data_IF_515336325120
#
_entry.id   IF_515336325120
#
_cell.length_a   1.000
_cell.length_b   1.000
_cell.length_c   1.000
_cell.angle_alpha   90.00
_cell.angle_beta   90.00
_cell.angle_gamma   90.00
#
_symmetry.space_group_name_H-M   'P 1'
#
loop_
_entity.id
_entity.type
_entity.pdbx_description
1 polymer ?
#
# COMPACT_ATOMS: atom_id res chain seq x y z
N UNK A 1 33.49 -22.27 8.88
CA UNK A 1 32.04 -23.32 9.64
C UNK A 1 32.52 -24.44 9.12
N UNK A 2 31.77 -25.44 10.14
CA UNK A 2 32.12 -26.98 9.49
C UNK A 2 31.11 -27.37 8.87
N UNK A 3 31.27 -28.50 8.32
CA UNK A 3 29.93 -29.30 7.44
C UNK A 3 28.42 -29.31 8.08
N UNK A 4 29.00 -29.35 9.30
CA UNK A 4 27.85 -29.52 9.69
C UNK A 4 26.50 -28.70 10.19
N UNK A 5 27.60 -27.07 10.61
CA UNK A 5 26.91 -25.94 10.94
C UNK A 5 26.57 -25.64 9.56
N UNK A 6 27.25 -25.74 8.46
CA UNK A 6 26.77 -25.23 7.07
C UNK A 6 24.96 -25.86 6.93
N UNK A 7 25.12 -27.21 7.16
CA UNK A 7 23.94 -27.89 6.68
C UNK A 7 22.82 -27.30 7.34
N UNK A 8 22.96 -27.24 8.82
CA UNK A 8 22.01 -26.46 9.79
C UNK A 8 21.32 -25.20 9.21
N UNK A 9 22.20 -24.50 8.58
CA UNK A 9 22.43 -23.03 8.34
C UNK A 9 21.48 -23.08 7.13
N UNK A 10 21.65 -23.96 6.38
CA UNK A 10 21.16 -24.43 4.54
C UNK A 10 19.58 -24.88 5.12
N UNK A 11 18.87 -25.48 6.59
CA UNK A 11 17.99 -25.82 6.62
C UNK A 11 16.96 -24.83 6.84
N UNK A 12 17.63 -23.79 7.34
CA UNK A 12 16.58 -22.28 7.92
C UNK A 12 16.21 -21.87 6.75
N UNK A 13 16.85 -21.77 5.55
CA UNK A 13 16.62 -21.28 3.95
C UNK A 13 15.78 -21.52 3.70
N UNK A 14 14.50 -20.84 3.09
CA UNK A 14 13.70 -21.09 2.83
C UNK A 14 13.64 -22.27 1.21
N UNK A 15 14.67 -21.81 0.24
CA UNK A 15 15.03 -22.41 -0.78
C UNK A 15 14.77 -24.11 -0.55
N UNK A 16 16.24 -24.36 0.47
CA UNK A 16 16.48 -25.44 0.80
C UNK A 16 15.79 -26.24 1.85
N UNK A 17 14.44 -25.63 2.14
CA UNK A 17 14.16 -26.30 3.76
C UNK A 17 13.34 -27.96 3.34
N UNK A 18 13.06 -27.73 1.90
CA UNK A 18 12.39 -29.29 1.37
C UNK A 18 13.81 -30.65 0.82
N UNK A 19 15.24 -30.10 1.52
CA UNK A 19 16.06 -31.35 1.07
C UNK A 19 16.41 -31.76 2.02
N UNK A 20 16.59 -32.80 1.86
CA UNK A 20 17.03 -34.09 2.52
C UNK A 20 18.64 -33.76 3.20
N UNK A 21 19.07 -34.45 4.68
CA UNK A 21 20.53 -34.11 5.11
C UNK A 21 21.43 -34.82 4.46
N UNK A 22 20.87 -36.38 3.34
CA UNK A 22 22.18 -36.19 2.53
C UNK A 22 22.13 -35.21 1.72
N UNK A 23 21.59 -34.42 0.67
CA UNK A 23 21.64 -33.83 -0.55
C UNK A 23 22.28 -32.24 0.26
N UNK A 24 21.73 -32.19 1.79
CA UNK A 24 22.04 -30.58 1.84
C UNK A 24 23.62 -31.08 2.47
N UNK A 25 24.22 -32.38 3.01
CA UNK A 25 25.46 -32.73 3.18
C UNK A 25 25.95 -32.56 1.58
N UNK A 26 25.65 -32.66 0.46
CA UNK A 26 25.94 -32.95 -0.88
C UNK A 26 26.60 -31.20 -0.60
N UNK A 27 25.80 -30.24 -1.05
CA UNK A 27 25.61 -29.03 -1.25
C UNK A 27 27.06 -28.63 0.28
N UNK A 28 26.69 -28.55 1.19
CA UNK A 28 27.92 -28.44 2.03
C UNK A 28 28.99 -28.77 2.21
N UNK A 29 29.84 -29.72 1.79
CA UNK A 29 31.37 -30.29 1.52
C UNK A 29 31.97 -28.96 0.12
N UNK A 30 31.38 -28.07 -0.31
CA UNK A 30 31.90 -27.38 -1.39
C UNK A 30 31.58 -26.10 -1.61
N UNK A 31 31.29 -25.46 -0.32
CA UNK A 31 30.61 -24.20 -0.02
C UNK A 31 31.85 -23.46 0.40
N UNK A 32 31.90 -22.01 -0.22
CA UNK A 32 33.23 -21.10 0.36
C UNK A 32 32.63 -19.68 1.00
N UNK A 33 33.25 -19.43 1.82
CA UNK A 33 32.89 -18.10 2.81
C UNK A 33 33.57 -16.98 1.78
N UNK A 34 32.41 -15.88 2.19
CA UNK A 34 32.86 -14.59 1.43
C UNK A 34 32.53 -13.59 2.44
N UNK A 35 33.43 -12.82 2.36
CA UNK A 35 33.72 -11.92 3.54
C UNK A 35 33.43 -10.36 2.31
N UNK A 36 32.73 -9.06 2.59
CA UNK A 36 32.75 -8.05 1.95
C UNK A 36 32.46 -6.62 2.68
N UNK A 37 33.29 -5.65 2.84
CA UNK A 37 33.53 -4.00 2.96
C UNK A 37 32.41 -3.67 3.12
N UNK A 38 31.93 -2.61 3.56
CA UNK A 38 30.83 -1.56 3.42
C UNK A 38 31.53 -0.98 2.17
N UNK A 39 30.03 -1.58 1.05
CA UNK A 39 30.48 -0.13 -0.15
C UNK A 39 31.10 -1.55 -1.40
N UNK A 40 31.40 -2.66 -1.30
CA UNK A 40 31.93 -3.76 -1.80
C UNK A 40 30.67 -3.52 -2.72
N UNK A 41 30.58 -4.59 -4.17
CA UNK A 41 30.01 -4.66 -5.15
C UNK A 41 29.56 -6.29 -5.03
N UNK A 42 28.73 -7.08 -4.41
CA UNK A 42 29.09 -8.56 -4.67
C UNK A 42 29.21 -8.77 -6.47
N UNK A 43 27.78 -8.06 -6.83
CA UNK A 43 28.21 -8.50 -8.73
C UNK A 43 26.95 -7.41 -9.13
N UNK A 44 27.21 -6.96 -10.42
CA UNK A 44 26.80 -5.99 -11.09
C UNK A 44 25.77 -6.65 -11.99
N UNK A 45 24.59 -6.13 -12.20
CA UNK A 45 23.74 -5.72 -12.99
C UNK A 45 24.04 -6.34 -14.84
N UNK A 46 23.89 -7.24 -14.90
CA UNK A 46 24.54 -7.70 -16.54
C UNK A 46 25.58 -8.74 -16.67
N UNK A 47 26.33 -8.82 -15.42
CA UNK A 47 27.01 -9.45 -15.75
C UNK A 47 26.75 -11.26 -15.59
N UNK A 48 27.67 -11.93 -16.08
CA UNK A 48 27.24 -13.41 -16.45
C UNK A 48 27.67 -13.84 -14.67
N UNK A 49 26.24 -14.97 -14.28
CA UNK A 49 26.19 -14.92 -12.68
C UNK A 49 26.24 -16.70 -12.80
N UNK A 50 27.15 -17.24 -12.06
CA UNK A 50 27.85 -18.90 -12.25
C UNK A 50 27.60 -19.50 -10.41
N UNK A 51 26.75 -18.66 -9.80
CA UNK A 51 27.40 -18.90 -8.26
C UNK A 51 26.26 -18.17 -7.57
N UNK A 52 25.16 -18.60 -6.46
CA UNK A 52 24.17 -17.66 -5.68
C UNK A 52 25.52 -17.56 -4.29
N UNK A 53 24.46 -16.51 -3.23
CA UNK A 53 24.78 -16.07 -2.36
C UNK A 53 23.82 -15.85 -1.17
N UNK A 54 24.79 -16.63 0.07
CA UNK A 54 23.92 -16.67 1.19
C UNK A 54 23.82 -15.65 2.17
N UNK A 55 23.14 -14.40 2.83
CA UNK A 55 23.88 -14.02 3.37
C UNK A 55 23.61 -14.52 4.78
N UNK A 56 25.01 -14.42 6.04
CA UNK A 56 24.87 -15.23 7.14
C UNK A 56 25.05 -13.52 7.88
N UNK A 57 25.67 -12.84 8.00
CA UNK A 57 25.73 -11.64 8.67
C UNK A 57 26.34 -10.71 8.02
N UNK A 58 25.61 -9.33 8.47
CA UNK A 58 25.86 -8.17 7.41
C UNK A 58 24.33 -7.85 7.10
N UNK A 59 24.34 -6.75 5.88
CA UNK A 59 23.57 -6.21 5.44
C UNK A 59 23.43 -6.03 3.82
N UNK A 60 22.96 -7.15 3.00
CA UNK A 60 22.79 -6.55 1.00
C UNK A 60 22.34 -5.30 0.94
N UNK A 61 22.09 -4.76 -0.14
CA UNK A 61 21.25 -3.67 -0.62
C UNK A 61 21.16 -3.93 -2.22
N UNK A 62 20.11 -4.26 -2.44
CA UNK A 62 20.20 -4.30 -4.12
C UNK A 62 19.38 -3.45 -5.16
N UNK A 63 19.99 -3.25 -6.00
CA UNK A 63 20.01 -2.17 -7.01
C UNK A 63 19.54 -2.20 -8.58
N UNK A 64 18.74 -2.04 -8.72
CA UNK A 64 18.29 -2.25 -10.74
C UNK A 64 18.39 -1.33 -11.51
N UNK A 65 19.20 -0.53 -11.80
CA UNK A 65 19.34 0.55 -13.05
C UNK A 65 20.39 1.48 -11.63
N UNK A 66 19.14 2.64 -11.16
CA UNK A 66 19.70 3.11 -10.31
C UNK A 66 18.86 3.26 -8.81
N UNK A 67 17.94 2.65 -9.01
CA UNK A 67 17.02 2.68 -7.50
C UNK A 67 17.22 1.16 -6.78
N UNK A 68 16.98 1.68 -5.35
CA UNK A 68 16.67 0.37 -4.40
C UNK A 68 16.16 -0.18 -4.78
N UNK A 69 16.07 -1.55 -4.69
CA UNK A 69 14.64 -2.38 -4.71
C UNK A 69 14.34 -2.79 -3.72
N UNK A 70 15.55 -3.90 -2.60
CA UNK A 70 15.29 -3.67 -2.03
C UNK A 70 16.35 -4.17 -0.87
N UNK A 71 16.44 -4.57 0.74
CA UNK A 71 17.81 -5.02 1.46
C UNK A 71 17.28 -6.54 1.68
N UNK A 72 18.76 -6.61 1.72
CA UNK A 72 18.60 -8.63 2.59
C UNK A 72 19.13 -8.57 3.53
N UNK A 73 18.58 -9.64 4.41
CA UNK A 73 18.82 -10.04 5.99
C UNK A 73 19.63 -11.07 5.71
N UNK A 74 20.14 -11.52 6.72
CA UNK A 74 20.77 -12.58 7.46
C UNK A 74 19.78 -13.73 6.80
N UNK A 75 20.09 -14.46 6.64
CA UNK A 75 19.73 -16.03 6.61
C UNK A 75 18.51 -15.75 5.18
N UNK A 76 18.83 -15.10 4.17
CA UNK A 76 18.07 -14.81 2.69
C UNK A 76 19.19 -14.82 1.92
N UNK A 77 18.85 -14.70 0.67
CA UNK A 77 19.77 -14.86 -0.43
C UNK A 77 19.73 -14.63 -1.71
N UNK A 78 20.86 -14.41 -2.73
CA UNK A 78 20.61 -13.11 -4.05
C UNK A 78 21.24 -14.37 -4.82
N UNK A 79 21.10 -14.14 -6.12
CA UNK A 79 21.47 -14.79 -7.54
C UNK A 79 21.61 -16.20 -7.88
N UNK A 80 20.85 -16.28 -7.22
CA UNK A 80 19.64 -17.49 -7.70
C UNK A 80 19.20 -17.41 -8.89
N UNK A 81 18.93 -16.10 -9.28
CA UNK A 81 18.10 -16.38 -10.23
C UNK A 81 18.81 -16.95 -11.94
N UNK A 82 20.05 -16.21 -11.94
CA UNK A 82 20.81 -16.41 -13.06
C UNK A 82 21.57 -17.98 -12.98
N UNK A 83 21.56 -18.68 -12.18
CA UNK A 83 21.40 -20.44 -11.83
C UNK A 83 20.14 -20.92 -12.59
N UNK A 84 18.77 -20.44 -11.90
CA UNK A 84 17.97 -21.20 -12.30
C UNK A 84 16.94 -20.95 -13.83
N UNK A 85 17.58 -19.47 -14.25
CA UNK A 85 17.00 -18.99 -15.92
C UNK A 85 18.18 -18.91 -16.35
N UNK A 86 19.26 -19.23 -16.50
CA UNK A 86 20.61 -19.20 -17.44
C UNK A 86 20.68 -17.52 -17.97
N UNK A 87 20.33 -16.57 -17.14
CA UNK A 87 20.69 -15.19 -17.40
C UNK A 87 21.47 -14.71 -17.19
N UNK A 88 21.85 -13.27 -17.29
CA UNK A 88 22.95 -12.33 -16.64
C UNK A 88 22.24 -12.09 -15.18
N UNK A 89 23.20 -12.01 -14.40
CA UNK A 89 22.58 -10.62 -13.21
C UNK A 89 21.24 -9.92 -13.51
N UNK A 90 20.16 -9.81 -12.80
CA UNK A 90 19.04 -9.23 -12.62
C UNK A 90 19.40 -7.74 -11.83
N UNK A 91 20.21 -7.54 -11.46
CA UNK A 91 20.34 -6.65 -10.34
C UNK A 91 21.84 -6.45 -10.07
N UNK A 92 22.10 -5.48 -9.41
CA UNK A 92 23.35 -4.98 -8.72
C UNK A 92 23.22 -5.15 -7.70
N UNK A 93 24.07 -5.62 -6.91
CA UNK A 93 23.96 -6.47 -5.05
C UNK A 93 25.15 -5.87 -4.68
N UNK A 94 25.03 -4.99 -3.44
CA UNK A 94 26.34 -3.95 -2.48
C UNK A 94 26.46 -4.34 -1.22
N UNK A 95 27.03 -4.35 -0.49
CA UNK A 95 27.35 -4.53 0.87
C UNK A 95 27.19 -3.42 1.23
N UNK A 96 26.20 -2.76 2.41
CA UNK A 96 25.99 -1.81 3.25
C UNK A 96 26.88 -1.67 4.49
N UNK A 97 26.80 -2.99 5.12
CA UNK A 97 28.29 -2.82 6.07
C UNK A 97 28.73 -4.67 5.92
N UNK A 98 30.07 -4.52 7.17
CA UNK A 98 30.84 -6.19 6.67
C UNK A 98 29.40 -6.90 6.50
N UNK A 99 29.42 -7.84 5.68
CA UNK A 99 29.23 -8.49 5.45
C UNK A 99 29.85 -9.87 5.31
N UNK A 100 29.45 -11.72 5.81
CA UNK A 100 29.65 -12.74 5.64
C UNK A 100 28.42 -13.62 4.76
N UNK A 101 29.12 -13.79 3.84
CA UNK A 101 28.40 -14.77 2.51
C UNK A 101 29.08 -16.52 2.91
N UNK A 102 28.13 -17.05 2.30
CA UNK A 102 28.23 -18.53 1.81
C UNK A 102 28.26 -18.37 0.46
N UNK A 103 29.13 -18.34 -0.29
CA UNK A 103 28.98 -19.04 -1.55
C UNK A 103 28.78 -20.45 -2.24
N UNK A 104 27.64 -20.58 -3.31
CA UNK A 104 27.54 -21.77 -3.24
C UNK A 104 27.38 -21.58 -5.05
N UNK A 105 28.45 -22.60 -5.88
CA UNK A 105 28.90 -22.92 -7.39
C UNK A 105 27.46 -23.57 -8.18
N UNK A 106 26.91 -22.79 -9.10
CA UNK A 106 26.17 -23.66 -10.21
C UNK A 106 26.24 -25.04 -10.06
N UNK A 107 27.49 -25.69 -10.54
CA UNK A 107 28.16 -26.91 -10.65
C UNK A 107 26.80 -27.37 -9.20
N UNK A 108 26.86 -27.37 -8.30
CA UNK A 108 26.40 -28.09 -7.06
C UNK A 108 24.97 -27.95 -6.96
N UNK A 109 24.53 -26.31 -7.73
CA UNK A 109 23.08 -26.82 -7.79
C UNK A 109 22.70 -27.19 -8.95
N UNK A 110 23.33 -27.55 -10.33
CA UNK A 110 22.73 -28.47 -10.99
C UNK A 110 22.92 -29.79 -10.95
N UNK A 111 23.99 -29.84 -9.75
CA UNK A 111 23.99 -31.62 -9.47
C UNK A 111 22.38 -32.32 -8.78
N UNK A 112 21.91 -31.33 -7.81
CA UNK A 112 21.19 -31.78 -7.20
C UNK A 112 19.64 -31.56 -7.71
N UNK A 113 19.84 -30.23 -8.53
CA UNK A 113 18.71 -29.63 -9.99
C UNK A 113 18.13 -30.61 -10.71
N UNK A 114 19.26 -31.61 -11.33
CA UNK A 114 19.26 -32.96 -12.16
C UNK A 114 18.63 -33.95 -11.94
N UNK A 115 18.28 -33.82 -10.26
CA UNK A 115 17.43 -35.09 -10.04
C UNK A 115 15.51 -34.88 -10.29
N UNK A 116 15.59 -33.28 -10.38
CA UNK A 116 14.25 -33.36 -10.61
C UNK A 116 14.29 -31.97 -11.67
N UNK A 117 14.51 -32.40 -12.96
CA UNK A 117 14.55 -31.89 -13.93
C UNK A 117 13.15 -31.26 -14.73
N UNK A 118 11.94 -31.73 -14.43
CA UNK A 118 11.00 -31.08 -14.59
C UNK A 118 10.05 -29.98 -13.90
N UNK A 119 10.52 -29.90 -12.42
CA UNK A 119 10.57 -29.27 -11.59
C UNK A 119 10.67 -28.10 -11.90
N UNK A 120 12.46 -27.85 -12.18
CA UNK A 120 13.02 -26.72 -12.58
C UNK A 120 12.38 -25.91 -13.95
N UNK A 121 11.90 -26.58 -15.03
CA UNK A 121 11.70 -26.17 -16.18
C UNK A 121 10.03 -25.41 -15.48
N UNK A 122 9.51 -26.25 -14.76
CA UNK A 122 8.13 -25.54 -14.01
C UNK A 122 8.34 -24.07 -13.24
N UNK A 123 9.40 -23.98 -12.45
CA UNK A 123 10.15 -22.87 -12.08
C UNK A 123 10.52 -21.80 -12.66
N UNK A 124 11.27 -21.99 -13.53
CA UNK A 124 11.87 -21.13 -14.67
C UNK A 124 10.61 -20.80 -15.87
N UNK A 125 9.64 -21.48 -15.55
CA UNK A 125 8.48 -20.74 -16.73
C UNK A 125 7.69 -19.20 -15.81
N UNK A 126 7.54 -20.53 -14.54
CA UNK A 126 6.67 -19.26 -13.42
C UNK A 126 7.56 -18.24 -13.08
N UNK A 127 9.24 -18.47 -12.99
CA UNK A 127 9.99 -16.97 -12.50
C UNK A 127 9.86 -15.98 -13.76
N UNK A 128 10.35 -16.49 -14.85
CA UNK A 128 10.11 -15.76 -16.56
C UNK A 128 8.44 -15.09 -16.28
N UNK A 129 7.86 -15.61 -16.34
CA UNK A 129 6.56 -14.99 -16.24
C UNK A 129 5.78 -14.16 -14.85
N UNK A 130 6.49 -14.34 -13.77
CA UNK A 130 6.00 -13.16 -12.84
C UNK A 130 7.24 -12.59 -13.26
N UNK A 131 8.37 -12.46 -13.50
CA UNK A 131 8.89 -11.08 -14.03
C UNK A 131 8.48 -10.06 -15.19
N UNK A 132 7.96 -11.05 -16.09
CA UNK A 132 7.40 -10.72 -17.32
C UNK A 132 6.76 -9.37 -16.73
N UNK A 133 5.31 -9.92 -15.88
CA UNK A 133 4.13 -9.56 -15.34
C UNK A 133 4.68 -8.53 -14.70
N UNK A 134 5.85 -8.25 -13.75
CA UNK A 134 6.54 -6.98 -12.93
C UNK A 134 6.99 -5.96 -13.71
N UNK A 135 8.04 -5.99 -15.08
CA UNK A 135 8.38 -5.62 -15.86
C UNK A 135 7.33 -4.70 -16.60
N UNK A 136 6.09 -5.22 -17.09
CA UNK A 136 5.12 -4.69 -18.23
C UNK A 136 4.04 -3.84 -16.90
N UNK A 137 4.12 -3.94 -16.10
CA UNK A 137 3.29 -3.35 -14.57
C UNK A 137 4.18 -1.69 -14.40
N UNK A 138 6.03 -2.48 -14.43
CA UNK A 138 6.57 -1.26 -13.82
C UNK A 138 6.61 -0.33 -15.23
N UNK A 139 6.65 -0.73 -16.63
CA UNK A 139 6.86 0.22 -17.58
C UNK A 139 5.33 1.04 -17.63
N UNK A 140 4.24 0.10 -17.23
CA UNK A 140 2.97 0.86 -17.38
C UNK A 140 2.77 1.83 -16.16
N UNK A 141 3.42 1.81 -15.23
CA UNK A 141 3.81 2.79 -13.89
C UNK A 141 4.86 4.37 -14.32
N UNK A 142 5.44 4.03 -15.00
CA UNK A 142 6.51 4.96 -15.59
C UNK A 142 5.27 5.84 -16.48
N UNK A 143 4.81 5.01 -17.64
CA UNK A 143 4.01 5.87 -18.43
C UNK A 143 2.84 6.54 -17.33
N UNK A 144 2.42 6.28 -16.54
CA UNK A 144 1.48 6.91 -15.86
C UNK A 144 2.04 7.88 -14.89
N UNK A 145 3.36 7.93 -14.42
CA UNK A 145 3.80 8.72 -13.72
C UNK A 145 4.27 10.40 -15.18
N UNK A 146 4.60 9.70 -16.14
CA UNK A 146 5.21 11.00 -17.09
C UNK A 146 3.52 11.42 -17.27
N UNK A 147 2.49 10.65 -17.75
CA UNK A 147 1.18 11.17 -17.76
C UNK A 147 1.35 12.28 -16.68
N UNK A 148 1.06 11.80 -15.69
CA UNK A 148 0.41 12.56 -14.57
C UNK A 148 1.44 14.27 -14.62
N UNK A 149 2.40 14.04 -14.72
CA UNK A 149 3.57 15.20 -14.91
C UNK A 149 3.34 16.20 -15.60
N UNK A 150 2.78 15.64 -17.21
CA UNK A 150 2.46 16.27 -18.15
C UNK A 150 1.14 16.70 -18.10
N UNK A 151 0.02 16.26 -17.26
CA UNK A 151 -1.55 16.92 -16.76
C UNK A 151 -1.17 17.85 -15.98
N UNK A 152 -0.20 17.74 -14.85
CA UNK A 152 0.04 18.77 -13.88
C UNK A 152 0.82 19.93 -14.43
N UNK A 153 1.70 19.81 -15.34
CA UNK A 153 2.05 20.82 -16.24
C UNK A 153 0.49 21.68 -17.07
N UNK A 154 -0.24 21.05 -17.63
CA UNK A 154 -1.22 21.30 -18.03
C UNK A 154 -2.19 21.94 -17.28
N UNK A 155 -2.21 21.85 -16.20
CA UNK A 155 -3.27 22.18 -14.89
C UNK A 155 -2.46 23.51 -14.12
N UNK A 156 -1.23 23.69 -14.12
CA UNK A 156 -0.55 24.60 -13.66
C UNK A 156 -0.92 26.33 -13.58
N UNK A 157 -1.08 26.49 -15.06
CA UNK A 157 -0.80 27.83 -15.22
C UNK A 157 -3.01 28.13 -14.53
N UNK A 158 -3.62 27.25 -14.50
CA UNK A 158 -4.98 27.81 -13.86
C UNK A 158 -4.41 28.17 -12.23
N UNK A 159 -3.60 27.92 -11.78
CA UNK A 159 -2.96 28.87 -10.27
C UNK A 159 -3.35 30.27 -10.90
N UNK A 160 -3.28 30.64 -11.74
CA UNK A 160 -4.00 32.27 -11.84
C UNK A 160 -5.50 32.52 -11.39
N UNK A 161 -6.19 31.50 -12.08
CA UNK A 161 -7.90 31.98 -11.31
C UNK A 161 -7.50 32.52 -10.11
N UNK A 162 -6.28 32.09 -8.77
CA UNK A 162 -6.45 32.30 -7.49
C UNK A 162 -6.43 34.12 -7.73
N UNK A 163 -5.27 34.62 -8.30
CA UNK A 163 -5.40 35.95 -8.39
C UNK A 163 -6.21 36.45 -9.04
N UNK A 164 -7.03 35.91 -10.01
CA UNK A 164 -8.29 36.47 -10.83
C UNK A 164 -9.54 36.83 -9.74
N UNK A 165 -9.52 35.61 -8.95
CA UNK A 165 -11.15 35.38 -8.03
C UNK A 165 -10.96 37.27 -6.63
N UNK A 166 -9.40 37.14 -6.15
CA UNK A 166 -8.99 37.90 -5.24
C UNK A 166 -9.80 39.46 -5.50
N UNK A 167 -9.70 39.80 -7.46
CA UNK A 167 -9.78 41.35 -8.19
C UNK A 167 -11.53 41.03 -8.72
N UNK A 168 -11.47 40.35 -8.79
CA UNK A 168 -13.28 40.46 -9.73
C UNK A 168 -14.27 40.33 -8.30
N UNK A 169 -15.02 41.91 -8.27
CA UNK A 169 -15.92 41.90 -7.26
C UNK A 169 -17.48 41.13 -8.23
N UNK A 170 -17.77 40.73 -9.16
CA UNK A 170 -19.20 39.94 -9.81
C UNK A 170 -18.91 39.18 -8.95
N UNK A 171 -20.32 38.82 -8.14
CA UNK A 171 -20.69 37.53 -7.67
C UNK A 171 -21.13 36.51 -8.47
N UNK A 172 -21.50 36.82 -9.25
CA UNK A 172 -21.87 35.45 -10.20
C UNK A 172 -20.03 34.83 -11.06
N UNK A 173 -19.21 36.28 -11.30
CA UNK A 173 -17.92 35.16 -12.06
C UNK A 173 -16.96 34.75 -11.32
N UNK A 174 -17.14 35.12 -9.30
CA UNK A 174 -16.46 34.92 -8.12
C UNK A 174 -17.14 33.10 -8.06
N UNK A 175 -18.45 33.13 -8.57
CA UNK A 175 -18.92 31.43 -8.08
C UNK A 175 -18.82 30.48 -9.22
N UNK A 176 -18.49 30.96 -10.51
CA UNK A 176 -17.76 30.12 -11.34
C UNK A 176 -16.14 29.89 -11.30
N UNK A 177 -15.85 31.03 -10.94
CA UNK A 177 -14.28 30.85 -10.49
C UNK A 177 -13.85 29.97 -9.40
N UNK A 178 -14.78 29.73 -8.28
CA UNK A 178 -14.95 28.26 -6.91
C UNK A 178 -14.82 27.84 -7.72
N UNK A 179 -16.32 26.99 -8.38
CA UNK A 179 -15.92 25.98 -9.36
C UNK A 179 -14.99 25.20 -10.03
N UNK A 180 -14.15 26.10 -10.96
CA UNK A 180 -13.10 26.06 -11.94
C UNK A 180 -12.07 25.91 -10.60
N UNK A 181 -11.66 26.72 -9.69
CA UNK A 181 -10.65 25.76 -8.53
C UNK A 181 -11.04 24.80 -8.09
N UNK A 182 -11.96 24.34 -7.62
CA UNK A 182 -12.29 22.95 -6.63
C UNK A 182 -12.07 21.58 -7.91
N UNK A 183 -12.80 21.98 -9.01
CA UNK A 183 -12.11 21.18 -10.37
C UNK A 183 -10.89 20.98 -10.35
N UNK A 184 -10.15 21.88 -10.31
CA UNK A 184 -8.50 21.75 -10.64
C UNK A 184 -8.04 20.79 -9.44
N UNK A 185 -8.61 21.67 -8.40
CA UNK A 185 -8.13 20.89 -6.86
C UNK A 185 -8.14 18.79 -6.77
N UNK A 186 -9.62 18.76 -7.05
CA UNK A 186 -10.08 17.40 -7.46
C UNK A 186 -9.58 16.87 -8.56
N UNK A 187 -9.01 16.98 -9.48
CA UNK A 187 -8.41 16.68 -10.40
C UNK A 187 -6.95 16.26 -10.28
N UNK A 188 -6.29 17.47 -9.35
CA UNK A 188 -5.13 17.24 -8.71
C UNK A 188 -5.15 16.09 -7.81
N UNK A 189 -5.89 16.14 -6.71
CA UNK A 189 -5.83 14.87 -5.66
C UNK A 189 -6.63 13.29 -6.47
N UNK A 190 -7.08 13.60 -7.66
CA UNK A 190 -7.42 12.11 -7.79
C UNK A 190 -5.93 11.44 -8.95
N UNK A 191 -5.29 12.28 -9.14
CA UNK A 191 -3.79 12.17 -10.25
C UNK A 191 -3.15 11.49 -9.19
N UNK A 192 -3.13 12.55 -8.28
CA UNK A 192 -2.24 11.81 -6.92
C UNK A 192 -2.40 10.35 -6.16
N UNK A 193 -3.82 10.70 -5.71
CA UNK A 193 -4.28 9.37 -5.17
C UNK A 193 -4.33 8.08 -6.26
N UNK A 194 -4.37 8.30 -7.07
CA UNK A 194 -4.35 7.15 -8.09
C UNK A 194 -2.58 6.90 -8.20
N UNK A 195 -1.87 7.68 -8.66
CA UNK A 195 -0.45 7.45 -8.58
C UNK A 195 0.20 6.70 -7.10
N UNK A 196 -0.60 7.17 -5.90
CA UNK A 196 -0.30 6.59 -4.38
C UNK A 196 -0.36 5.73 -4.34
N UNK A 197 -1.82 5.23 -4.91
CA UNK A 197 -2.36 3.26 -4.64
C UNK A 197 -1.53 2.77 -5.98
N UNK A 198 -1.30 3.24 -7.34
CA UNK A 198 -0.70 2.57 -7.97
C UNK A 198 1.05 2.47 -7.52
N UNK A 199 1.90 3.28 -6.54
CA UNK A 199 3.24 3.16 -6.33
C UNK A 199 3.37 2.01 -5.13
N UNK A 200 1.89 1.67 -4.36
CA UNK A 200 1.67 1.36 -3.50
C UNK A 200 1.45 -0.40 -3.57
N UNK A 201 1.60 -0.73 -4.67
CA UNK A 201 1.27 -2.71 -5.32
C UNK A 201 2.89 -2.94 -4.44
N UNK A 202 3.79 -2.32 -3.89
CA UNK A 202 5.22 -2.88 -3.30
C UNK A 202 5.75 -2.64 -1.69
N UNK A 203 4.50 -1.90 -0.91
CA UNK A 203 5.12 -1.50 0.30
C UNK A 203 3.64 -1.40 1.22
N UNK A 204 3.55 -2.18 2.27
CA UNK A 204 2.58 -2.61 3.44
C UNK A 204 2.79 -0.77 3.82
N UNK A 205 1.46 -0.11 3.83
CA UNK A 205 1.78 1.33 4.55
C UNK A 205 1.50 0.98 6.54
N UNK A 206 1.90 1.51 6.88
CA UNK A 206 2.77 1.15 8.19
C UNK A 206 1.53 0.97 9.29
N UNK A 207 1.58 -0.11 9.67
CA UNK A 207 0.50 -0.50 11.10
C UNK A 207 1.04 0.19 12.22
N UNK A 208 0.44 1.16 12.61
CA UNK A 208 0.69 1.29 13.97
C UNK A 208 -0.27 1.14 15.14
N UNK A 209 -0.24 0.54 16.17
CA UNK A 209 -1.04 0.64 17.59
C UNK A 209 -0.69 1.85 18.03
N UNK A 210 -2.59 2.32 17.76
CA UNK A 210 -2.69 3.43 18.33
C UNK A 210 -4.39 3.59 18.99
N UNK A 211 -4.51 4.65 19.46
CA UNK A 211 -6.27 4.91 19.99
C UNK A 211 -6.69 5.70 18.80
N UNK A 212 -8.22 4.78 18.27
CA UNK A 212 -9.12 5.33 17.42
C UNK A 212 -9.31 6.95 17.64
N UNK A 213 -10.09 6.93 18.80
CA UNK A 213 -10.33 8.43 19.46
C UNK A 213 -9.25 9.46 19.27
N UNK A 214 -7.89 9.09 19.32
CA UNK A 214 -6.93 10.44 18.94
C UNK A 214 -6.88 10.76 17.64
N UNK A 215 -6.89 9.68 16.54
CA UNK A 215 -7.22 10.13 15.24
C UNK A 215 -8.63 11.05 14.93
N UNK A 216 -9.58 10.52 15.52
CA UNK A 216 -10.72 11.23 15.18
C UNK A 216 -11.10 13.07 15.79
N UNK A 217 -10.23 12.94 17.02
CA UNK A 217 -9.79 14.34 17.67
C UNK A 217 -8.61 15.25 16.96
N UNK A 218 -7.85 14.81 16.14
CA UNK A 218 -6.76 15.36 15.44
C UNK A 218 -7.49 15.52 14.27
N UNK A 219 -8.77 15.27 13.75
CA UNK A 219 -8.98 15.58 12.13
C UNK A 219 -10.50 16.01 12.47
N UNK A 220 -10.48 15.99 13.55
CA UNK A 220 -11.99 17.39 13.96
C UNK A 220 -10.97 18.54 14.22
N UNK A 221 -9.97 18.73 14.92
CA UNK A 221 -9.52 19.96 14.71
C UNK A 221 -8.74 20.67 13.89
N UNK A 222 -8.05 19.61 12.92
CA UNK A 222 -7.12 19.90 11.67
C UNK A 222 -8.24 20.22 10.34
N UNK A 223 -8.80 19.26 10.07
CA UNK A 223 -9.86 19.32 8.77
C UNK A 223 -10.47 19.57 8.46
N UNK A 224 -11.64 18.68 9.50
CA UNK A 224 -13.42 19.15 9.53
C UNK A 224 -13.50 21.04 9.78
N UNK A 225 -12.82 21.37 10.56
CA UNK A 225 -13.38 22.80 11.16
C UNK A 225 -12.96 23.78 9.85
N UNK A 226 -12.18 23.59 9.06
CA UNK A 226 -12.03 23.99 7.82
C UNK A 226 -12.76 23.66 6.67
N UNK A 227 -12.84 22.57 6.10
CA UNK A 227 -13.63 21.69 4.94
C UNK A 227 -14.57 22.51 4.34
N UNK A 228 -14.82 22.76 2.97
CA UNK A 228 -15.84 24.13 2.87
C UNK A 228 -16.91 23.27 3.05
N UNK A 229 -17.28 21.97 2.83
CA UNK A 229 -18.89 21.35 3.09
C UNK A 229 -19.24 20.79 4.50
N UNK A 230 -17.81 20.78 5.48
CA UNK A 230 -18.08 20.36 7.31
C UNK A 230 -18.26 21.45 7.65
N UNK A 231 -17.68 22.61 7.88
CA UNK A 231 -17.08 24.17 8.07
C UNK A 231 -18.81 24.32 9.49
N UNK A 232 -19.56 24.44 8.59
CA UNK A 232 -21.09 24.89 8.07
C UNK A 232 -22.03 24.19 9.24
N UNK A 233 -21.43 22.91 9.72
CA UNK A 233 -22.06 21.68 10.10
C UNK A 233 -21.50 21.67 11.36
N UNK A 234 -21.73 20.91 12.22
CA UNK A 234 -21.74 20.85 13.72
C UNK A 234 -21.11 18.84 13.77
N UNK A 235 -20.05 19.09 13.65
CA UNK A 235 -19.47 17.37 13.91
C UNK A 235 -19.35 17.30 15.31
N UNK A 236 -20.27 16.44 16.27
CA UNK A 236 -20.10 15.93 17.48
C UNK A 236 -19.26 14.73 17.44
N UNK A 237 -18.27 14.31 18.63
CA UNK A 237 -17.63 13.04 18.84
C UNK A 237 -18.19 12.58 20.32
N UNK A 238 -18.89 11.74 20.23
CA UNK A 238 -18.78 11.17 21.19
C UNK A 238 -18.04 9.53 21.55
N UNK A 239 -17.54 9.28 22.77
CA UNK A 239 -17.02 7.98 22.98
C UNK A 239 -17.84 7.67 23.73
N UNK A 240 -18.50 6.16 23.97
CA UNK A 240 -19.65 5.36 25.09
C UNK A 240 -18.89 4.57 25.66
N UNK A 241 -17.75 4.23 25.56
CA UNK A 241 -16.61 3.13 26.18
C UNK A 241 -15.14 3.42 25.97
N UNK A 242 -14.26 3.03 26.99
CA UNK A 242 -12.51 3.12 26.69
C UNK A 242 -12.52 2.29 25.67
N UNK A 243 -12.05 3.16 24.41
CA UNK A 243 -11.66 2.18 23.05
C UNK A 243 -10.17 1.41 23.51
N UNK A 244 -9.89 0.78 23.17
CA UNK A 244 -8.26 -0.61 22.93
C UNK A 244 -7.10 0.38 22.05
N UNK A 245 -6.27 0.16 22.51
CA UNK A 245 -5.43 0.23 21.26
C UNK A 245 -5.82 -0.89 20.52
N UNK A 246 -5.39 -0.06 19.11
CA UNK A 246 -5.86 -0.96 17.93
C UNK A 246 -4.59 -0.84 16.56
N UNK A 247 -4.23 -2.34 16.24
CA UNK A 247 -2.81 -1.68 15.17
C UNK A 247 -3.73 -1.09 13.95
N UNK A 248 -3.46 -0.36 13.31
CA UNK A 248 -4.30 -0.01 12.31
C UNK A 248 -3.27 1.14 11.76
N UNK A 249 -3.68 1.29 10.02
CA UNK A 249 -2.83 2.14 8.94
C UNK A 249 -3.25 3.75 8.99
N UNK A 250 -3.10 4.72 9.99
CA UNK A 250 -3.66 5.93 10.19
C UNK A 250 -4.07 6.63 8.92
N UNK A 251 -3.01 6.47 7.95
CA UNK A 251 -3.50 7.20 6.97
C UNK A 251 -4.70 6.71 5.98
N UNK A 252 -5.11 5.57 5.83
CA UNK A 252 -5.79 4.82 5.49
C UNK A 252 -7.39 4.67 6.47
N UNK A 253 -7.51 4.68 7.23
CA UNK A 253 -8.62 4.55 8.64
C UNK A 253 -9.02 6.05 8.40
N UNK A 254 -7.87 7.46 8.48
CA UNK A 254 -8.21 8.62 8.38
C UNK A 254 -9.24 9.03 6.62
N UNK A 255 -8.76 8.63 5.66
CA UNK A 255 -8.91 8.62 4.32
C UNK A 255 -10.61 7.89 4.63
N UNK A 256 -10.85 7.07 4.77
CA UNK A 256 -12.25 6.28 5.22
C UNK A 256 -13.28 7.30 6.17
N UNK A 257 -12.31 7.71 7.44
CA UNK A 257 -13.36 8.58 8.18
C UNK A 257 -13.46 10.17 7.49
N UNK A 258 -12.84 10.41 6.75
CA UNK A 258 -12.93 11.78 5.82
C UNK A 258 -14.06 11.15 4.71
N UNK A 259 -14.08 10.24 4.25
CA UNK A 259 -15.00 10.12 3.17
C UNK A 259 -16.26 9.86 3.01
N UNK A 260 -16.67 9.25 4.74
CA UNK A 260 -17.70 9.04 5.28
C UNK A 260 -18.48 10.39 5.92
N UNK A 261 -17.51 11.05 7.03
CA UNK A 261 -17.82 12.11 6.71
C UNK A 261 -18.25 13.15 5.66
N UNK A 262 -17.70 13.76 5.12
CA UNK A 262 -17.66 14.10 3.54
C UNK A 262 -19.02 13.79 3.26
N UNK A 263 -19.47 12.40 2.97
CA UNK A 263 -20.76 11.95 2.34
C UNK A 263 -21.88 12.42 3.16
N UNK A 264 -21.94 12.25 4.52
CA UNK A 264 -22.35 12.91 5.40
C UNK A 264 -22.82 14.14 5.35
N UNK A 265 -21.79 15.14 5.33
CA UNK A 265 -21.80 16.67 5.68
C UNK A 265 -22.67 17.01 3.71
N UNK A 266 -22.35 16.23 3.07
CA UNK A 266 -23.13 16.46 1.61
C UNK A 266 -24.39 16.53 1.64
N UNK A 267 -24.87 15.28 2.77
CA UNK A 267 -26.49 15.08 2.44
C UNK A 267 -27.17 15.95 3.68
N UNK A 268 -26.78 16.77 4.47
CA UNK A 268 -27.09 17.30 5.07
C UNK A 268 -27.19 18.90 5.09
N UNK A 269 -28.37 19.43 5.77
CA UNK A 269 -28.05 21.31 5.51
C UNK A 269 -27.11 21.74 6.19
N UNK A 270 -26.54 23.04 5.78
CA UNK A 270 -26.32 23.72 6.79
C UNK A 270 -26.71 23.95 8.53
N UNK A 271 -25.84 24.42 9.68
CA UNK A 271 -26.33 23.70 11.00
C UNK A 271 -26.70 22.40 11.17
N UNK A 272 -27.01 21.40 10.48
CA UNK A 272 -27.16 20.37 10.87
C UNK A 272 -25.96 19.88 11.70
N UNK A 273 -26.31 18.41 12.50
CA UNK A 273 -25.38 17.82 13.17
C UNK A 273 -25.19 16.92 12.68
N UNK A 274 -23.71 16.39 12.55
CA UNK A 274 -22.86 15.40 12.10
C UNK A 274 -22.59 14.68 13.23
N UNK A 275 -22.95 12.96 13.83
CA UNK A 275 -22.37 12.75 14.93
C UNK A 275 -21.68 11.36 14.54
N UNK A 276 -20.28 11.41 15.20
CA UNK A 276 -19.27 10.27 15.18
C UNK A 276 -18.77 9.58 16.69
N UNK A 277 -19.81 8.13 16.87
CA UNK A 277 -20.00 7.67 17.67
C UNK A 277 -19.07 6.35 17.49
N UNK A 278 -18.23 6.58 19.05
CA UNK A 278 -17.10 5.57 18.66
C UNK A 278 -17.04 4.71 20.11
N UNK A 279 -17.05 3.30 20.27
CA UNK A 279 -17.36 2.37 20.86
C UNK A 279 -16.71 1.06 20.59
N UNK A 280 -16.71 -0.04 21.50
CA UNK A 280 -16.36 -1.32 21.54
C UNK A 280 -17.17 -2.28 22.06
N UNK A 281 -17.16 -3.73 21.13
CA UNK A 281 -18.04 -4.62 21.85
C UNK A 281 -16.75 -5.93 22.52
N UNK A 282 -15.89 -5.45 22.96
CA UNK A 282 -14.41 -6.13 23.44
C UNK A 282 -14.03 -7.24 22.29
N UNK A 283 -14.37 -6.80 20.98
CA UNK A 283 -13.42 -8.00 19.94
C UNK A 283 -13.30 -6.76 19.10
N UNK A 284 -14.12 -5.78 18.95
CA UNK A 284 -13.67 -4.53 17.71
C UNK A 284 -14.33 -3.53 18.30
N UNK A 285 -13.40 -2.87 17.68
CA UNK A 285 -13.83 -1.31 17.86
C UNK A 285 -14.63 -0.82 16.45
N UNK A 286 -15.74 0.06 17.17
CA UNK A 286 -16.49 0.44 16.12
C UNK A 286 -16.62 1.85 15.94
N UNK A 287 -17.03 2.28 15.12
CA UNK A 287 -17.29 3.66 14.85
C UNK A 287 -18.55 3.83 13.82
N UNK A 288 -19.64 4.59 14.30
CA UNK A 288 -20.64 4.58 13.95
C UNK A 288 -20.56 6.62 13.27
N UNK A 289 -20.94 6.93 12.42
CA UNK A 289 -20.95 8.32 11.64
C UNK A 289 -22.52 8.35 10.82
N UNK A 290 -23.25 9.14 11.96
CA UNK A 290 -24.49 9.73 11.66
C UNK A 290 -25.06 10.81 11.07
N UNK A 291 -25.69 11.21 9.80
CA UNK A 291 -26.06 11.85 9.72
C UNK A 291 -27.86 12.29 9.76
N UNK A 292 -28.34 13.41 9.92
CA UNK A 292 -29.98 13.70 9.65
C UNK A 292 -29.82 14.27 8.83
N UNK A 293 -29.56 13.92 7.60
CA UNK A 293 -29.69 14.87 5.86
C UNK A 293 -30.81 13.99 5.22
N UNK A 294 -30.74 14.08 3.83
CA UNK A 294 -31.63 13.27 3.05
C UNK A 294 -31.90 11.48 3.24
N UNK A 295 -31.19 11.61 3.48
CA UNK A 295 -30.98 9.75 3.22
C UNK A 295 -30.48 8.94 2.05
N UNK A 296 -30.55 8.15 2.32
CA UNK A 296 -30.25 7.06 0.68
C UNK A 296 -31.75 6.51 0.26
N UNK A 297 -31.79 6.66 -1.32
CA UNK A 297 -32.89 6.30 -1.93
C UNK A 297 -32.89 5.02 -1.49
N UNK A 298 -34.35 4.30 -1.39
CA UNK A 298 -34.63 3.03 -1.49
C UNK A 298 -33.85 2.06 -2.57
N UNK A 299 -33.80 0.72 -2.42
CA UNK A 299 -33.40 0.16 -3.54
C UNK A 299 -32.21 -0.06 -4.01
N UNK A 300 -31.30 0.99 -3.04
CA UNK A 300 -29.84 0.52 -3.92
C UNK A 300 -28.64 -0.11 -3.12
N UNK A 301 -29.13 -0.79 -2.06
CA UNK A 301 -28.76 -1.85 -1.18
C UNK A 301 -26.87 -1.63 -1.72
N UNK A 302 -26.32 -2.94 -1.50
CA UNK A 302 -25.22 -2.72 -1.39
C UNK A 302 -24.54 -2.49 -2.84
N UNK A 303 -25.01 -2.06 -3.55
CA UNK A 303 -24.57 -0.75 -5.09
C UNK A 303 -23.73 0.19 -4.75
N UNK A 304 -24.32 0.79 -3.45
CA UNK A 304 -23.40 2.37 -3.27
C UNK A 304 -22.34 2.22 -2.92
N UNK A 305 -21.81 0.49 -2.40
CA UNK A 305 -20.10 0.24 -2.51
C UNK A 305 -19.79 -0.16 -3.78
N UNK A 306 -20.21 -0.25 -5.55
CA UNK A 306 -19.60 -0.82 -5.91
C UNK A 306 -18.96 0.37 -6.74
N UNK A 307 -17.60 0.68 -7.68
CA UNK A 307 -16.97 1.13 -8.31
C UNK A 307 -17.63 1.86 -9.06
N UNK A 308 -17.85 3.23 -9.27
CA UNK A 308 -18.60 4.04 -10.39
C UNK A 308 -19.78 4.36 -10.11
N UNK A 309 -20.14 3.77 -9.17
CA UNK A 309 -21.72 4.08 -8.51
C UNK A 309 -21.36 5.48 -7.83
N UNK A 310 -22.48 6.24 -8.22
CA UNK A 310 -22.78 7.72 -7.92
C UNK A 310 -23.97 7.99 -7.87
N UNK A 311 -24.76 8.43 -6.91
CA UNK A 311 -26.28 9.59 -7.29
C UNK A 311 -25.97 11.00 -6.96
N UNK A 312 -24.60 11.09 -7.16
CA UNK A 312 -24.34 12.66 -7.10
C UNK A 312 -23.91 13.22 -8.51
N UNK A 313 -24.40 14.25 -8.84
CA UNK A 313 -23.66 14.60 -10.30
C UNK A 313 -22.71 15.01 -10.40
N UNK A 314 -22.24 15.31 -9.43
CA UNK A 314 -20.37 15.70 -9.30
C UNK A 314 -19.41 14.64 -8.72
N UNK A 315 -20.05 13.36 -8.56
CA UNK A 315 -19.30 12.30 -7.54
C UNK A 315 -19.33 11.17 -8.33
N UNK A 316 -17.57 11.06 -8.17
CA UNK A 316 -16.99 10.33 -9.16
C UNK A 316 -17.24 8.29 -8.98
N UNK A 317 -17.99 8.09 -7.72
CA UNK A 317 -18.04 6.86 -7.43
C UNK A 317 -17.03 6.05 -6.96
N UNK A 318 -16.05 6.91 -6.39
CA UNK A 318 -15.00 5.77 -6.17
C UNK A 318 -14.74 5.32 -4.30
N UNK A 319 -15.60 6.86 -3.30
CA UNK A 319 -15.29 7.14 -2.29
C UNK A 319 -15.84 5.54 -1.29
N UNK A 320 -16.65 5.32 -1.08
CA UNK A 320 -17.33 4.18 -0.44
C UNK A 320 -16.74 2.67 -1.01
N UNK A 321 -16.67 2.49 -1.98
CA UNK A 321 -15.83 1.61 -2.54
C UNK A 321 -14.24 1.22 -1.97
N UNK A 322 -13.94 2.36 -1.85
CA UNK A 322 -12.45 2.60 -1.41
C UNK A 322 -12.38 2.08 -0.17
N UNK A 323 -13.44 2.88 0.29
CA UNK A 323 -13.53 2.36 1.98
C UNK A 323 -14.08 1.66 2.51
N UNK A 324 -15.13 0.30 1.32
CA UNK A 324 -15.33 -1.09 1.84
C UNK A 324 -13.86 -1.85 1.72
N UNK A 325 -13.06 -1.34 0.63
CA UNK A 325 -11.28 -2.26 0.41
C UNK A 325 -10.43 -2.15 1.74
N UNK A 326 -10.93 -0.73 2.36
CA UNK A 326 -9.69 -0.38 3.86
C UNK A 326 -10.13 -1.41 4.47
N UNK A 327 -11.41 -0.85 5.07
CA UNK A 327 -11.99 -1.95 6.13
C UNK A 327 -12.11 -2.98 5.87
N UNK A 328 -12.95 -3.73 4.95
CA UNK A 328 -12.73 -5.40 4.99
C UNK A 328 -11.72 -6.15 4.49
N UNK A 329 -10.80 -5.33 3.30
CA UNK A 329 -9.44 -5.90 2.82
C UNK A 329 -8.67 -6.17 3.75
N UNK A 330 -7.76 -4.57 3.97
CA UNK A 330 -7.10 -4.55 4.53
C UNK A 330 -6.85 -4.69 6.14
N UNK A 331 -7.89 -4.26 6.91
CA UNK A 331 -8.26 -4.20 7.98
C UNK A 331 -8.51 -5.13 8.63
N UNK A 332 -9.33 -6.14 7.98
CA UNK A 332 -10.61 -6.99 8.53
C UNK A 332 -11.83 -7.24 9.05
N UNK A 333 -12.07 -5.85 8.90
CA UNK A 333 -12.99 -5.34 9.12
C UNK A 333 -14.36 -5.28 8.62
N UNK A 334 -15.64 -4.70 8.81
CA UNK A 334 -16.63 -4.63 8.29
C UNK A 334 -17.03 -2.93 8.02
N UNK A 335 -18.15 -3.02 6.99
CA UNK A 335 -18.50 -1.57 6.66
C UNK A 335 -20.05 -1.81 6.14
N UNK A 336 -21.25 -0.95 7.11
CA UNK A 336 -22.20 -1.46 7.20
C UNK A 336 -22.98 0.10 7.09
N UNK A 337 -24.18 0.00 6.15
CA UNK A 337 -25.22 1.60 7.05
C UNK A 337 -26.56 1.05 6.93
N UNK A 338 -27.06 1.53 7.71
CA UNK A 338 -28.85 2.17 7.89
C UNK A 338 -28.66 3.10 7.59
N UNK A 339 -30.09 3.31 6.56
CA UNK A 339 -30.86 4.73 5.98
C UNK A 339 -32.21 4.61 5.83
N UNK A 340 -32.44 5.81 6.32
CA UNK A 340 -34.18 6.02 5.91
C UNK A 340 -34.32 7.46 4.82
N UNK A 341 -35.05 6.81 3.87
CA UNK A 341 -35.44 8.01 2.87
C UNK A 341 -35.79 9.27 3.52
N UNK A 342 -35.02 10.52 3.53
CA UNK A 342 -35.65 11.80 4.69
C UNK A 342 -35.34 11.81 5.71
N UNK A 343 -34.61 11.12 6.28
CA UNK A 343 -34.31 10.88 8.17
C UNK A 343 -32.85 10.91 8.61
N UNK A 344 -32.29 10.47 7.19
CA UNK A 344 -30.27 10.33 7.49
C UNK A 344 -30.31 8.77 7.35
N UNK A 345 -28.91 8.29 7.37
CA UNK A 345 -27.65 7.40 7.03
C UNK A 345 -27.05 7.21 8.61
N UNK A 346 -26.74 6.55 9.07
CA UNK A 346 -25.81 5.95 9.73
C UNK A 346 -24.75 5.05 9.42
N UNK A 347 -23.48 5.29 8.77
CA UNK A 347 -22.80 4.05 8.61
C UNK A 347 -22.03 3.77 9.95
N UNK A 348 -21.97 2.33 10.00
CA UNK A 348 -21.36 1.70 10.45
C UNK A 348 -19.74 1.02 10.01
N UNK A 349 -18.63 1.01 10.98
CA UNK A 349 -17.42 0.32 10.85
C UNK A 349 -17.19 -0.22 12.04
N UNK A 350 -16.84 -1.83 11.45
CA UNK A 350 -16.18 -2.51 12.42
C UNK A 350 -14.59 -2.67 12.28
N UNK A 351 -13.46 -2.47 13.35
CA UNK A 351 -12.23 -3.01 12.87
C UNK A 351 -11.72 -3.82 14.43
N UNK A 352 -11.56 -5.23 13.78
CA UNK A 352 -10.94 -6.13 14.96
C UNK A 352 -9.91 -5.58 15.85
N UNK A 353 -10.06 -5.79 17.22
CA UNK A 353 -8.60 -5.43 18.19
C UNK A 353 -7.65 -6.42 18.27
N UNK A 354 -8.00 -7.65 17.35
CA UNK A 354 -6.63 -9.02 17.23
C UNK A 354 -6.71 -9.00 16.07
N UNK A 355 -5.78 -9.02 14.57
CA UNK A 355 -5.91 -10.20 13.73
C UNK A 355 -6.07 -10.88 14.04
N UNK A 356 -6.72 -11.86 13.10
CA UNK A 356 -6.83 -13.15 13.42
C UNK A 356 -5.57 -13.86 11.96
#
# INVERSE_FOLDING_TARGET
MNTEERVQCLKNIDLFSSFTDAELKGFAKNISEVQCAPGDILFQEGDPGNEMYILLEGELKVFKESREITIISPMDYVGEMSLIEDKPRSATVQADEPCLLLKIASEQFQYVVRQHSSMLTMMKALSQRIRRDTEIIAGEFEKANIMIHDMKNILSPFVVLDSIRKKVTDTTVQTYLGHLQDARRNLLFMMEEALANAKRLHKPSPVTTGALHTLIEELQASYFSIHPEIRDKTVVVTVKDILPLLAFCKLEIQRVITNIVLNAAQASKPGDQIEIILDSDGKSAIVRVQDHGTGIPAGLGKRIFESHFSTKSSGAGFGLASCKQIIEKKHGGTISYTSTPGKGTIFTLTLPLSPE
#
